data_IF_457511750410
#
_entry.id   IF_457511750410
#
_cell.length_a   1.000
_cell.length_b   1.000
_cell.length_c   1.000
_cell.angle_alpha   90.00
_cell.angle_beta   90.00
_cell.angle_gamma   90.00
#
_symmetry.space_group_name_H-M   'P 1'
#
loop_
_entity.id
_entity.type
_entity.pdbx_description
1 polymer ?
#
# COMPACT_ATOMS: atom_id res chain seq x y z
N UNK A 1 2.58 30.87 -7.19
CA UNK A 1 2.91 29.89 -6.27
C UNK A 1 4.01 30.19 -5.53
N UNK A 2 3.42 29.54 -3.90
CA UNK A 2 4.41 30.01 -2.88
C UNK A 2 4.82 28.86 -2.76
N UNK A 3 6.06 28.93 -1.82
CA UNK A 3 7.13 27.94 -1.22
C UNK A 3 6.12 26.59 -0.76
N UNK A 4 4.72 26.62 -0.16
CA UNK A 4 4.21 25.90 0.28
C UNK A 4 3.28 25.09 -0.10
N UNK A 5 3.05 25.90 -1.50
CA UNK A 5 2.10 25.23 -2.80
C UNK A 5 3.14 24.44 -3.41
N UNK A 6 4.37 24.12 -2.99
CA UNK A 6 4.95 23.26 -3.69
C UNK A 6 5.32 22.05 -3.01
N UNK A 7 5.80 22.11 -1.59
CA UNK A 7 5.60 21.07 -0.61
C UNK A 7 3.79 20.05 -0.48
N UNK A 8 3.12 20.90 -0.44
CA UNK A 8 1.74 20.21 -0.89
C UNK A 8 1.54 19.45 -1.91
N UNK A 9 1.75 20.06 -3.09
CA UNK A 9 1.66 19.47 -4.25
C UNK A 9 2.37 17.90 -4.43
N UNK A 10 3.43 17.88 -4.05
CA UNK A 10 3.86 17.35 -4.32
C UNK A 10 3.73 15.70 -3.20
N UNK A 11 3.41 16.72 -1.80
CA UNK A 11 2.83 14.98 -1.12
C UNK A 11 1.53 14.32 -1.83
N UNK A 12 0.73 15.15 -1.94
CA UNK A 12 -0.61 15.19 -2.60
C UNK A 12 -0.26 14.01 -3.94
N UNK A 13 0.76 14.25 -4.91
CA UNK A 13 0.40 14.14 -6.19
C UNK A 13 1.28 12.57 -5.77
N UNK A 14 2.61 12.66 -4.67
CA UNK A 14 2.64 11.06 -4.38
C UNK A 14 1.51 10.08 -3.50
N UNK A 15 0.49 10.62 -3.39
CA UNK A 15 -0.36 9.80 -2.12
C UNK A 15 -1.51 9.43 -3.52
N UNK A 16 -1.70 10.03 -4.16
CA UNK A 16 -2.28 9.37 -5.64
C UNK A 16 -1.46 8.87 -6.14
N UNK A 17 -0.12 8.83 -6.88
CA UNK A 17 0.62 7.46 -7.08
C UNK A 17 0.28 6.22 -6.58
N UNK A 18 0.46 6.57 -5.24
CA UNK A 18 0.25 5.33 -4.25
C UNK A 18 -1.04 4.40 -4.44
N UNK A 19 -2.09 5.57 -4.36
CA UNK A 19 -3.62 5.30 -4.14
C UNK A 19 -3.71 4.13 -5.76
N UNK A 20 -3.15 5.38 -6.91
CA UNK A 20 -3.51 4.09 -8.11
C UNK A 20 -2.83 3.17 -8.46
N UNK A 21 -1.72 2.97 -7.35
CA UNK A 21 -0.72 1.45 -7.21
C UNK A 21 -2.07 0.05 -6.44
N UNK A 22 -2.19 0.47 -5.49
CA UNK A 22 -3.56 0.23 -5.25
C UNK A 22 -4.75 0.10 -5.76
N UNK A 23 -5.33 1.07 -6.35
CA UNK A 23 -6.10 0.47 -7.58
C UNK A 23 -5.73 -0.56 -8.29
N UNK A 24 -4.53 -0.48 -9.53
CA UNK A 24 -3.84 -1.19 -9.92
C UNK A 24 -4.02 -2.56 -9.76
N UNK A 25 -3.62 -2.73 -8.30
CA UNK A 25 -3.76 -4.42 -7.54
C UNK A 25 -5.36 -5.19 -7.36
N UNK A 26 -5.73 -4.12 -6.42
CA UNK A 26 -7.24 -4.63 -6.45
C UNK A 26 -7.88 -5.14 -8.05
N UNK A 27 -7.60 -4.10 -9.25
CA UNK A 27 -8.09 -4.28 -10.52
C UNK A 27 -7.32 -5.71 -11.65
N UNK A 28 -6.51 -6.39 -11.01
CA UNK A 28 -5.70 -7.41 -11.62
C UNK A 28 -5.72 -8.50 -11.85
N UNK A 29 -7.64 -9.11 -11.60
CA UNK A 29 -8.08 -9.86 -12.26
C UNK A 29 -9.57 -9.40 -12.89
N UNK A 30 -9.42 -8.18 -13.14
CA UNK A 30 -10.26 -7.41 -13.71
C UNK A 30 -11.85 -6.96 -13.54
N UNK A 31 -11.89 -6.94 -12.11
CA UNK A 31 -13.36 -6.95 -11.37
C UNK A 31 -13.05 -6.33 -9.90
N UNK A 32 -13.19 -5.30 -9.25
CA UNK A 32 -13.44 -4.68 -8.31
C UNK A 32 -14.57 -5.18 -7.88
N UNK A 33 -14.37 -6.48 -6.50
CA UNK A 33 -15.93 -6.64 -5.42
C UNK A 33 -16.09 -5.66 -4.66
N UNK A 34 -17.02 -5.86 -4.34
CA UNK A 34 -17.69 -4.69 -3.36
C UNK A 34 -17.09 -4.30 -2.03
N UNK A 35 -16.47 -5.56 -1.28
CA UNK A 35 -15.12 -5.30 -0.70
C UNK A 35 -14.27 -4.97 -0.50
N UNK A 36 -13.80 -5.13 -1.92
CA UNK A 36 -12.47 -4.44 -2.85
C UNK A 36 -12.92 -2.90 -2.67
N UNK A 37 -14.12 -2.17 -3.00
CA UNK A 37 -14.29 -0.81 -3.17
C UNK A 37 -14.31 -0.95 -1.78
N UNK A 38 -15.16 -1.09 -0.97
CA UNK A 38 -14.79 -0.67 0.49
C UNK A 38 -13.76 -0.22 1.02
N UNK A 39 -12.60 -0.91 0.58
CA UNK A 39 -11.32 -1.14 1.38
C UNK A 39 -10.48 -0.08 0.55
N UNK A 40 -10.97 0.18 -1.30
CA UNK A 40 -10.36 1.18 -1.76
C UNK A 40 -10.93 2.80 -1.27
N UNK A 41 -11.68 2.74 -0.63
CA UNK A 41 -12.69 3.61 0.09
C UNK A 41 -12.16 4.33 1.42
N UNK A 42 -11.96 3.23 2.05
CA UNK A 42 -10.84 3.36 3.24
C UNK A 42 -9.55 3.46 3.15
N UNK A 43 -9.12 3.31 1.85
CA UNK A 43 -7.49 3.67 1.30
C UNK A 43 -7.82 5.00 0.77
N UNK A 44 -8.55 5.30 0.24
CA UNK A 44 -8.94 7.04 -0.58
C UNK A 44 -8.71 7.92 0.75
N UNK A 45 -9.49 7.59 1.89
CA UNK A 45 -9.57 8.96 2.95
C UNK A 45 -7.97 8.36 4.06
N UNK A 46 -7.28 7.36 4.21
CA UNK A 46 -6.40 7.32 4.78
C UNK A 46 -5.04 7.78 4.18
N UNK A 47 -5.17 8.55 2.68
CA UNK A 47 -4.19 8.71 1.77
C UNK A 47 -4.73 10.16 1.38
N UNK A 48 -5.85 10.75 2.24
CA UNK A 48 -6.67 12.17 1.85
C UNK A 48 -6.30 12.38 0.03
N UNK A 49 -6.94 11.15 -0.51
CA UNK A 49 -7.76 11.62 -2.21
C UNK A 49 -8.83 12.24 -1.57
N UNK A 50 -8.68 13.28 -2.82
CA UNK A 50 -10.18 13.85 -3.15
C UNK A 50 -11.02 13.08 -3.86
N UNK A 51 -12.37 13.81 -3.38
CA UNK A 51 -13.39 12.38 -4.64
C UNK A 51 -12.93 12.74 -6.40
N UNK A 52 -12.58 13.71 -6.54
CA UNK A 52 -12.52 13.77 -7.78
C UNK A 52 -11.21 13.04 -8.34
N UNK A 53 -10.17 13.41 -7.51
CA UNK A 53 -9.24 12.37 -7.87
C UNK A 53 -8.58 10.46 -7.73
N UNK A 54 -9.96 10.09 -6.89
CA UNK A 54 -10.78 8.98 -6.39
C UNK A 54 -11.01 8.22 -7.91
N UNK A 55 -11.96 9.02 -8.58
CA UNK A 55 -12.77 8.81 -9.48
C UNK A 55 -11.83 9.03 -11.09
N UNK A 56 -11.03 10.15 -10.94
CA UNK A 56 -9.88 10.05 -12.31
C UNK A 56 -9.28 8.61 -11.85
N UNK A 57 -8.53 8.44 -10.88
CA UNK A 57 -7.63 6.98 -10.57
C UNK A 57 -8.37 5.92 -11.05
N UNK A 58 -9.72 5.37 -10.44
CA UNK A 58 -10.34 4.66 -11.11
C UNK A 58 -10.64 4.46 -12.20
N UNK A 59 -10.88 5.42 -12.94
CA UNK A 59 -11.03 5.46 -14.33
C UNK A 59 -9.81 5.41 -15.02
N UNK A 60 -8.88 5.87 -14.56
CA UNK A 60 -7.45 5.85 -15.36
C UNK A 60 -6.02 5.22 -14.31
N UNK A 61 -5.78 4.46 -13.63
CA UNK A 61 -5.06 4.24 -12.44
C UNK A 61 -3.16 3.92 -13.19
N UNK A 62 -3.61 3.83 -14.92
CA UNK A 62 -2.60 3.33 -15.45
C UNK A 62 -1.59 4.58 -15.53
N UNK A 63 -2.47 5.68 -16.03
CA UNK A 63 -1.78 7.29 -16.18
C UNK A 63 -0.61 7.58 -14.64
N UNK A 64 -0.84 7.32 -13.74
CA UNK A 64 -0.04 7.29 -12.60
C UNK A 64 1.11 6.31 -13.06
N UNK A 65 2.13 6.75 -12.77
CA UNK A 65 3.66 6.35 -12.46
C UNK A 65 3.92 5.63 -11.72
N UNK A 66 4.11 4.40 -11.64
CA UNK A 66 4.44 3.16 -10.58
C UNK A 66 5.96 3.33 -9.91
N UNK A 67 6.17 4.22 -8.81
CA UNK A 67 7.10 4.69 -8.38
C UNK A 67 7.84 4.18 -6.93
N UNK A 68 7.69 2.59 -7.16
CA UNK A 68 8.39 1.81 -5.83
C UNK A 68 9.64 2.74 -5.02
N UNK A 69 9.35 2.91 -4.01
CA UNK A 69 10.64 3.26 -2.99
C UNK A 69 11.87 2.63 -3.74
N UNK A 70 13.20 3.46 -3.75
CA UNK A 70 14.71 3.07 -4.59
C UNK A 70 15.46 2.41 -3.43
N UNK A 71 15.07 2.71 -2.04
CA UNK A 71 16.17 2.14 -0.95
C UNK A 71 15.16 1.28 -0.26
N UNK A 72 15.96 0.01 0.16
CA UNK A 72 15.43 -1.16 0.72
C UNK A 72 14.40 -0.39 1.81
N UNK A 73 15.06 -0.07 2.98
CA UNK A 73 14.39 0.98 3.79
C UNK A 73 13.07 1.86 3.96
N UNK A 74 13.17 2.49 2.76
CA UNK A 74 11.71 2.91 2.27
C UNK A 74 10.64 2.36 2.02
N UNK A 75 11.12 0.92 1.46
CA UNK A 75 10.07 -0.38 0.77
C UNK A 75 9.31 -0.85 1.66
N UNK A 76 10.13 -0.99 3.28
CA UNK A 76 10.20 -1.14 4.66
C UNK A 76 9.39 -0.56 5.69
N UNK A 77 9.31 0.84 5.20
CA UNK A 77 8.38 1.84 6.38
C UNK A 77 7.42 1.75 5.19
N UNK A 78 7.48 1.73 3.80
CA UNK A 78 5.64 0.97 3.29
C UNK A 78 4.85 -0.07 3.51
N UNK A 79 5.64 -1.11 3.26
CA UNK A 79 5.16 -2.19 3.73
C UNK A 79 4.98 -2.16 5.08
N UNK A 80 5.24 -1.81 5.95
CA UNK A 80 4.63 -1.67 7.19
C UNK A 80 3.30 -0.60 7.45
N UNK A 81 3.71 0.54 6.78
CA UNK A 81 2.31 1.36 6.69
C UNK A 81 0.61 0.53 5.92
N UNK A 82 0.97 -0.03 4.93
CA UNK A 82 0.11 -1.07 3.37
C UNK A 82 -0.06 -1.76 4.80
N UNK A 83 0.88 -3.00 5.77
CA UNK A 83 -0.03 -3.89 6.08
C UNK A 83 -0.92 -3.52 7.50
N UNK A 84 -0.45 -1.79 8.39
CA UNK A 84 -1.24 -1.41 9.54
C UNK A 84 -2.39 -1.11 8.49
N UNK A 85 -2.19 -0.45 7.60
CA UNK A 85 -4.17 -0.11 6.76
C UNK A 85 -4.95 -1.24 6.60
N UNK A 86 -4.09 -1.96 5.53
CA UNK A 86 -4.73 -3.88 5.46
C UNK A 86 -5.41 -3.97 6.89
N UNK A 87 -4.57 -4.54 7.35
CA UNK A 87 -4.79 -5.38 8.75
C UNK A 87 -6.26 -5.00 9.47
N UNK A 88 -5.99 -3.22 9.87
CA UNK A 88 -7.31 -2.84 10.72
C UNK A 88 -8.50 -3.10 9.51
N UNK A 89 -8.30 -3.28 8.34
CA UNK A 89 -9.59 -3.35 7.93
C UNK A 89 -9.89 -5.11 7.67
N UNK A 90 -10.94 -5.14 8.57
CA UNK A 90 -11.77 -6.52 9.00
C UNK A 90 -12.71 -6.90 7.80
N UNK A 91 -12.79 -5.95 6.93
CA UNK A 91 -13.83 -6.21 6.30
C UNK A 91 -13.66 -7.18 4.87
N UNK A 92 -11.76 -6.83 4.60
CA UNK A 92 -11.39 -7.51 3.64
C UNK A 92 -10.87 -9.16 3.95
N UNK A 93 -11.18 -9.61 5.09
CA UNK A 93 -11.07 -11.04 5.84
C UNK A 93 -10.44 -11.56 5.03
N UNK A 94 -9.88 -13.01 4.50
CA UNK A 94 -9.51 -13.92 4.09
C UNK A 94 -8.40 -13.17 2.98
N UNK A 95 -8.92 -12.00 2.19
CA UNK A 95 -8.37 -11.63 1.09
C UNK A 95 -6.99 -10.43 1.67
N UNK A 96 -7.49 -9.89 2.68
CA UNK A 96 -6.28 -9.05 3.59
C UNK A 96 -4.77 -9.74 2.93
N UNK A 97 -4.08 -10.95 3.03
CA UNK A 97 -3.40 -11.49 2.66
C UNK A 97 -2.72 -11.39 1.39
N UNK A 98 -3.73 -11.78 0.42
CA UNK A 98 -3.57 -11.69 -1.03
C UNK A 98 -3.11 -10.24 -1.15
N UNK A 99 -4.25 -9.22 -0.92
CA UNK A 99 -3.67 -7.91 -1.37
C UNK A 99 -2.51 -7.81 -1.00
N UNK A 100 -2.57 -7.77 0.13
CA UNK A 100 -0.60 -7.04 0.49
C UNK A 100 0.11 -7.80 -0.14
N UNK A 101 0.28 -9.29 -0.75
CA UNK A 101 1.59 -10.27 -1.43
C UNK A 101 1.57 -9.22 -2.51
N UNK A 102 0.35 -9.02 -3.28
CA UNK A 102 0.05 -8.24 -4.45
C UNK A 102 0.89 -6.94 -4.44
N UNK A 103 0.44 -5.74 -3.38
CA UNK A 103 1.51 -5.17 -3.25
C UNK A 103 2.57 -5.00 -2.53
N UNK A 104 3.16 -5.95 -2.16
CA UNK A 104 4.46 -6.18 -1.86
C UNK A 104 5.66 -6.45 -2.88
N UNK A 105 4.81 -7.40 -4.19
CA UNK A 105 5.73 -7.37 -5.52
C UNK A 105 5.34 -5.97 -6.09
N UNK A 106 4.65 -5.47 -6.24
CA UNK A 106 4.30 -3.66 -6.35
C UNK A 106 5.65 -3.05 -5.44
N UNK A 107 6.36 -3.33 -4.69
CA UNK A 107 6.90 -2.47 -4.12
C UNK A 107 8.16 -2.66 -4.39
N UNK A 108 8.77 -4.49 -4.78
CA UNK A 108 9.44 -4.79 -5.27
C UNK A 108 9.98 -5.36 -4.42
N UNK A 109 9.21 -6.41 -3.73
CA UNK A 109 9.59 -7.68 -2.98
C UNK A 109 10.01 -8.65 -3.85
N UNK A 110 10.75 -9.73 -3.56
CA UNK A 110 10.61 -11.21 -4.62
C UNK A 110 9.05 -12.07 -4.93
N UNK A 111 8.91 -12.40 -5.72
CA UNK A 111 7.63 -12.89 -5.43
C UNK A 111 7.84 -14.39 -4.67
N UNK A 112 9.05 -14.85 -5.16
CA UNK A 112 9.32 -15.92 -4.48
C UNK A 112 9.49 -15.88 -3.23
N UNK A 113 9.26 -14.53 -2.66
CA UNK A 113 9.33 -14.57 -1.12
C UNK A 113 8.60 -13.92 -0.77
N UNK A 114 7.55 -13.38 -1.80
CA UNK A 114 6.59 -12.26 -0.56
C UNK A 114 5.49 -12.46 0.35
N UNK A 115 5.14 -13.63 -0.04
CA UNK A 115 4.18 -14.72 0.98
C UNK A 115 4.75 -14.80 2.14
N UNK A 116 6.22 -14.57 2.78
CA UNK A 116 7.03 -15.02 3.55
C UNK A 116 7.14 -13.95 4.55
N UNK A 117 7.61 -12.95 3.78
CA UNK A 117 7.45 -11.72 3.71
C UNK A 117 6.56 -11.07 4.27
N UNK A 118 5.36 -11.03 4.05
CA UNK A 118 4.05 -10.91 4.12
C UNK A 118 3.23 -11.42 5.61
N UNK A 119 3.41 -12.90 5.43
CA UNK A 119 3.25 -13.78 7.04
C UNK A 119 3.71 -12.77 7.82
N UNK A 120 4.85 -12.73 7.81
CA UNK A 120 5.58 -12.05 9.25
C UNK A 120 5.47 -10.39 9.42
N UNK A 121 4.74 -9.69 8.20
CA UNK A 121 4.69 -8.54 8.16
C UNK A 121 3.30 -8.40 9.30
N UNK A 122 2.32 -9.37 8.85
CA UNK A 122 0.83 -9.32 9.55
C UNK A 122 1.14 -9.69 10.86
N UNK A 123 1.90 -10.58 11.38
CA UNK A 123 2.06 -11.15 12.59
C UNK A 123 2.40 -9.85 13.62
N UNK A 124 3.60 -9.08 12.86
CA UNK A 124 4.25 -8.01 13.60
C UNK A 124 3.56 -7.31 14.00
N UNK A 125 2.45 -7.17 13.11
CA UNK A 125 1.40 -5.73 13.26
C UNK A 125 0.58 -5.91 13.92
N UNK A 126 -0.31 -7.37 14.11
CA UNK A 126 -0.93 -7.82 14.83
C UNK A 126 -0.62 -7.63 16.65
N UNK A 127 0.62 -7.54 16.94
CA UNK A 127 1.58 -7.92 18.00
C UNK A 127 1.72 -6.28 18.56
N UNK A 128 0.82 -5.13 17.23
CA UNK A 128 1.23 -4.16 18.02
C UNK A 128 2.98 -3.32 17.64
N UNK A 129 3.91 -4.23 17.20
CA UNK A 129 5.52 -4.14 16.53
C UNK A 129 5.42 -2.85 15.95
N UNK A 130 6.36 -1.38 16.41
CA UNK A 130 6.58 -0.28 15.76
C UNK A 130 7.49 -0.80 14.66
N UNK A 131 7.54 1.06 14.02
CA UNK A 131 8.20 0.96 12.79
C UNK A 131 9.44 0.41 12.67
N UNK A 132 10.35 0.65 13.84
CA UNK A 132 11.82 0.61 13.56
C UNK A 132 12.43 -0.97 14.08
N UNK A 133 11.20 -1.48 15.19
CA UNK A 133 11.48 -2.97 15.01
C UNK A 133 11.00 -3.59 14.25
N UNK A 134 9.95 -3.77 12.94
CA UNK A 134 9.32 -3.58 12.21
C UNK A 134 10.38 -4.35 11.19
N UNK A 135 11.01 -3.22 11.32
CA UNK A 135 11.95 -3.32 10.14
C UNK A 135 13.37 -4.38 10.02
N UNK A 136 13.77 -4.33 11.44
CA UNK A 136 14.69 -4.85 11.71
C UNK A 136 14.53 -6.37 12.06
N UNK A 137 13.26 -6.51 12.60
CA UNK A 137 12.66 -8.15 12.34
C UNK A 137 12.90 -8.91 10.85
N UNK A 138 12.24 -7.94 9.70
CA UNK A 138 12.03 -8.50 8.60
C UNK A 138 13.48 -8.78 7.69
N UNK A 139 14.60 -7.33 8.31
CA UNK A 139 15.62 -7.61 7.47
C UNK A 139 16.54 -8.88 8.39
N UNK A 140 16.25 -9.46 9.24
CA UNK A 140 16.38 -10.45 9.96
C UNK A 140 15.82 -11.73 9.83
N UNK A 141 14.84 -12.22 9.28
CA UNK A 141 13.87 -13.01 8.89
C UNK A 141 14.69 -14.38 8.15
N UNK A 142 15.60 -14.28 7.74
CA UNK A 142 16.74 -15.31 7.46
C UNK A 142 17.62 -15.82 8.30
N UNK A 143 17.43 -15.41 9.98
CA UNK A 143 18.93 -15.48 10.75
C UNK A 143 18.14 -16.18 11.68
#
# INVERSE_FOLDING_TARGET
MSISDLYSSGFRERNQDHFAAIVRVAMSDGVITDEEKAFLDRMARNLDISESDYKEILKDYKSHPVNPPTMYNERLDRLYDLTRMVYADHDLGPKQTVMLERLGIGLGFSPENVAYVVHKALMLVSKGVDSEDFKDEIKNMNR
#
